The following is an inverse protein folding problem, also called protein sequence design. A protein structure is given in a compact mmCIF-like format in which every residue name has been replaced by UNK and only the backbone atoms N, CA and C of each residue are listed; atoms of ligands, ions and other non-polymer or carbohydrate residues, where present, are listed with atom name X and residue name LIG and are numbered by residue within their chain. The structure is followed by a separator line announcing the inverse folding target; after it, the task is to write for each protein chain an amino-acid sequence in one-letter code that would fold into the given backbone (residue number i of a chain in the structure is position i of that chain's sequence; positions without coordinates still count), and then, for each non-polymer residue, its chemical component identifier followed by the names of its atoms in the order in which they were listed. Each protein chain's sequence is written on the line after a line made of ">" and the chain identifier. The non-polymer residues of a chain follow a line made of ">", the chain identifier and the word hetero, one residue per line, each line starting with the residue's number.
data_IF_252931545249
#
_entry.id   IF_252931545249
#
_cell.length_a   1.000
_cell.length_b   1.000
_cell.length_c   1.000
_cell.angle_alpha   90.00
_cell.angle_beta   90.00
_cell.angle_gamma   90.00
#
_symmetry.space_group_name_H-M   'P 1'
#
loop_
_entity.id
_entity.type
_entity.pdbx_description
1 polymer ?
#
# COMPACT_ATOMS: atom_id res chain seq x y z
N UNK A 1 31.43 -33.70 22.02
CA UNK A 1 30.87 -32.63 22.26
C UNK A 1 31.50 -31.50 21.25
N UNK A 2 30.64 -31.67 20.31
CA UNK A 2 31.47 -30.32 19.67
C UNK A 2 31.18 -29.09 20.01
N UNK A 3 32.55 -28.56 19.84
CA UNK A 3 32.44 -27.21 20.20
C UNK A 3 33.08 -25.90 18.76
N UNK A 4 32.69 -25.61 18.18
CA UNK A 4 33.23 -24.52 17.01
C UNK A 4 34.25 -23.93 18.04
N UNK A 5 35.42 -22.82 17.62
CA UNK A 5 36.16 -21.86 17.80
C UNK A 5 35.05 -20.59 18.20
N UNK A 6 35.41 -19.69 19.03
CA UNK A 6 34.58 -18.01 18.55
C UNK A 6 34.90 -17.80 17.41
N UNK A 7 34.43 -17.50 16.66
CA UNK A 7 34.42 -16.49 15.20
C UNK A 7 33.36 -15.32 16.04
N UNK A 8 33.84 -14.31 14.96
CA UNK A 8 33.09 -12.89 14.52
C UNK A 8 31.78 -13.38 13.90
N UNK A 9 30.47 -13.09 14.09
CA UNK A 9 28.85 -13.46 13.37
C UNK A 9 28.80 -11.82 13.19
N UNK A 10 29.29 -11.48 11.65
CA UNK A 10 29.01 -10.02 11.04
C UNK A 10 27.51 -10.27 10.32
N UNK A 11 26.60 -9.46 10.76
CA UNK A 11 25.32 -9.08 10.19
C UNK A 11 25.57 -7.50 9.61
N UNK A 12 25.56 -7.59 8.67
CA UNK A 12 25.42 -6.46 8.06
C UNK A 12 23.82 -6.06 7.87
N UNK A 13 23.07 -5.40 8.33
CA UNK A 13 21.90 -4.61 8.36
C UNK A 13 22.07 -3.22 7.66
N UNK A 14 21.76 -3.34 6.23
CA UNK A 14 21.33 -2.48 5.19
C UNK A 14 20.44 -1.64 5.94
N UNK A 15 20.56 -0.45 6.43
CA UNK A 15 19.79 0.32 6.52
C UNK A 15 19.13 1.57 4.92
N UNK A 16 18.01 0.86 4.84
CA UNK A 16 17.53 1.30 3.70
C UNK A 16 15.98 2.08 4.15
N UNK A 17 15.62 3.23 3.79
CA UNK A 17 13.91 3.76 3.84
C UNK A 17 13.46 3.24 2.64
N UNK A 18 12.20 2.59 3.69
CA UNK A 18 11.13 2.42 1.86
C UNK A 18 10.17 3.77 1.09
N UNK A 19 10.36 3.78 -0.38
CA UNK A 19 9.42 4.60 -0.48
C UNK A 19 8.36 4.32 -1.63
N UNK A 20 6.80 5.32 -0.60
CA UNK A 20 5.88 4.59 -1.76
C UNK A 20 5.45 5.89 -2.48
N UNK A 21 5.13 5.27 -3.41
CA UNK A 21 4.72 6.48 -4.88
C UNK A 21 3.08 6.23 -4.86
N UNK A 22 3.02 7.79 -5.35
CA UNK A 22 1.21 8.05 -5.80
C UNK A 22 0.70 6.91 -6.47
N UNK A 23 -0.68 6.07 -6.43
CA UNK A 23 -1.34 5.40 -7.28
C UNK A 23 -2.45 5.92 -7.79
N UNK A 24 -2.69 5.95 -9.22
CA UNK A 24 -3.58 6.09 -9.73
C UNK A 24 -4.95 4.92 -10.63
N UNK A 25 -5.88 4.88 -10.06
CA UNK A 25 -6.93 3.95 -11.15
C UNK A 25 -7.96 4.50 -10.97
N UNK A 26 -8.64 3.94 -12.21
CA UNK A 26 -10.29 4.85 -12.24
C UNK A 26 -11.32 3.66 -12.72
N UNK A 27 -12.58 3.48 -12.06
CA UNK A 27 -13.37 3.09 -12.64
C UNK A 27 -14.63 4.08 -13.09
N UNK A 28 -14.82 3.45 -14.52
CA UNK A 28 -15.80 4.14 -15.14
C UNK A 28 -17.20 4.08 -14.65
N UNK A 29 -17.83 5.58 -14.98
CA UNK A 29 -19.14 6.46 -14.14
C UNK A 29 -20.24 5.36 -14.12
N UNK A 30 -20.45 4.41 -15.03
CA UNK A 30 -21.72 3.40 -15.07
C UNK A 30 -20.89 1.56 -14.68
N UNK A 31 -20.42 1.39 -13.97
CA UNK A 31 -19.44 0.49 -13.45
C UNK A 31 -19.38 0.60 -12.27
N UNK A 32 -20.30 -0.19 -11.63
CA UNK A 32 -20.03 -0.42 -9.55
C UNK A 32 -19.66 -2.32 -9.59
N UNK A 33 -19.01 -2.37 -10.49
CA UNK A 33 -18.37 -3.66 -10.20
C UNK A 33 -16.74 -3.72 -9.30
N UNK A 34 -16.50 -4.34 -8.51
CA UNK A 34 -15.11 -4.34 -7.61
C UNK A 34 -13.67 -4.15 -8.74
N UNK A 35 -13.11 -3.35 -9.23
CA UNK A 35 -12.13 -3.18 -9.78
C UNK A 35 -10.87 -2.78 -8.79
N UNK A 36 -9.46 -3.64 -9.21
CA UNK A 36 -8.92 -4.24 -8.29
C UNK A 36 -7.44 -4.13 -8.96
N UNK A 37 -6.01 -3.71 -7.71
CA UNK A 37 -5.00 -3.48 -8.53
C UNK A 37 -4.14 -3.69 -7.44
N UNK A 38 -2.71 -3.08 -7.33
CA UNK A 38 -1.72 -3.55 -6.48
C UNK A 38 -1.11 -2.23 -6.21
N UNK A 39 -1.21 -1.48 -5.15
CA UNK A 39 0.21 -0.34 -5.13
C UNK A 39 1.59 -0.48 -4.69
N UNK A 40 1.64 -1.52 -4.72
CA UNK A 40 3.36 -1.86 -4.78
C UNK A 40 3.83 -2.39 -5.22
N UNK A 41 3.17 -2.78 -6.72
CA UNK A 41 3.68 -2.97 -7.40
C UNK A 41 3.19 -2.59 -9.02
N UNK A 42 1.78 -1.54 -8.89
CA UNK A 42 1.49 -0.82 -9.93
C UNK A 42 0.52 -1.47 -10.64
N UNK A 43 0.46 -3.36 -10.34
CA UNK A 43 0.03 -4.12 -11.31
C UNK A 43 -1.76 -4.10 -11.18
N UNK A 44 -2.32 -3.51 -12.35
CA UNK A 44 -3.93 -3.55 -12.79
C UNK A 44 -4.12 -2.55 -12.06
N UNK A 45 -3.32 -1.20 -11.96
CA UNK A 45 -3.38 0.24 -12.16
C UNK A 45 -3.17 1.03 -13.04
N UNK A 46 -3.66 2.71 -13.45
CA UNK A 46 -3.31 3.18 -14.56
C UNK A 46 -2.01 4.42 -14.01
N UNK A 47 -1.63 3.98 -13.01
CA UNK A 47 -0.16 4.72 -12.41
C UNK A 47 1.34 3.94 -13.54
N UNK A 48 2.14 5.08 -13.80
CA UNK A 48 3.20 5.00 -14.70
C UNK A 48 3.83 3.83 -13.84
N UNK A 49 4.97 3.28 -14.70
CA UNK A 49 5.84 2.24 -14.13
C UNK A 49 6.89 2.63 -13.04
N UNK A 50 6.87 4.44 -13.02
CA UNK A 50 7.42 5.14 -12.09
C UNK A 50 6.09 4.87 -10.62
N UNK A 51 5.08 4.84 -10.47
CA UNK A 51 4.19 4.00 -9.13
C UNK A 51 4.56 2.83 -8.47
N UNK A 52 5.76 2.19 -9.02
CA UNK A 52 6.19 0.48 -8.20
C UNK A 52 6.91 0.88 -6.74
N UNK A 53 6.08 1.03 -6.14
CA UNK A 53 6.94 0.97 -4.55
C UNK A 53 7.89 0.42 -4.22
N UNK A 54 9.59 1.63 -3.85
CA UNK A 54 10.66 0.95 -2.92
C UNK A 54 10.52 0.30 -2.12
N UNK A 55 10.60 -0.80 -2.01
CA UNK A 55 10.03 -1.91 -0.79
C UNK A 55 11.62 -1.87 0.01
N UNK A 56 12.52 -1.40 -0.29
CA UNK A 56 14.11 -1.13 0.60
C UNK A 56 14.53 -2.95 0.69
N UNK A 57 15.57 -3.17 0.97
CA UNK A 57 16.22 -4.52 1.07
C UNK A 57 15.42 -5.32 1.91
N UNK A 58 15.04 -5.74 2.74
CA UNK A 58 14.25 -6.25 3.37
C UNK A 58 12.54 -6.48 2.89
N UNK A 59 12.40 -5.34 2.45
CA UNK A 59 11.52 -5.60 1.81
C UNK A 59 10.00 -4.66 2.34
N UNK A 60 8.89 -4.62 1.83
CA UNK A 60 7.66 -3.16 2.70
C UNK A 60 6.35 -3.94 2.38
N UNK A 61 5.63 -4.31 3.48
CA UNK A 61 4.44 -4.30 3.56
C UNK A 61 3.58 -3.17 3.49
N UNK A 62 2.23 -3.47 3.41
CA UNK A 62 1.02 -2.21 3.45
C UNK A 62 0.94 -2.54 5.18
N UNK A 63 1.23 -1.40 5.97
CA UNK A 63 0.89 -1.59 7.58
C UNK A 63 -0.54 -0.22 7.71
N UNK A 64 -0.65 0.81 6.60
CA UNK A 64 -1.88 1.55 6.95
C UNK A 64 -2.92 1.66 6.03
N UNK A 65 -3.95 2.29 6.22
CA UNK A 65 -4.73 3.05 5.28
C UNK A 65 -5.88 3.50 5.33
N UNK A 66 -6.27 5.13 5.61
CA UNK A 66 -7.20 5.87 6.15
C UNK A 66 -7.68 6.61 4.64
N UNK A 67 -9.17 7.00 4.59
CA UNK A 67 -9.73 7.66 3.72
C UNK A 67 -8.86 9.58 3.71
N UNK A 68 -9.10 9.98 2.58
CA UNK A 68 -8.27 11.27 3.00
C UNK A 68 -6.78 11.58 2.18
N UNK A 69 -6.38 12.62 2.46
CA UNK A 69 -4.83 13.16 2.17
C UNK A 69 -3.40 13.06 3.27
N UNK A 70 -3.74 12.43 4.76
CA UNK A 70 -3.47 12.23 5.74
C UNK A 70 -3.25 11.08 6.33
N UNK A 71 -2.08 10.60 7.04
CA UNK A 71 -2.14 9.12 7.25
C UNK A 71 -2.60 8.78 7.92
N UNK A 72 -2.91 7.66 8.41
CA UNK A 72 -3.18 7.20 9.94
C UNK A 72 -1.97 6.16 10.45
N UNK A 73 -2.21 5.56 11.39
CA UNK A 73 -1.08 5.15 12.13
C UNK A 73 -0.96 3.69 11.95
N UNK A 74 0.16 3.25 12.09
CA UNK A 74 0.26 1.59 11.98
C UNK A 74 -0.90 0.66 12.03
N UNK A 75 -1.07 -0.43 11.32
CA UNK A 75 -2.13 -1.33 11.40
C UNK A 75 -4.01 -0.49 11.37
N UNK A 76 -3.64 0.69 10.52
CA UNK A 76 -4.69 1.21 9.81
C UNK A 76 -5.78 1.17 9.20
N UNK A 77 -6.79 0.02 9.40
CA UNK A 77 -7.78 -0.08 8.36
C UNK A 77 -7.13 -1.41 7.48
N UNK A 78 -6.08 -2.00 7.59
CA UNK A 78 -5.75 -2.83 6.64
C UNK A 78 -6.44 -4.10 6.46
N UNK A 79 -6.73 -5.03 5.29
CA UNK A 79 -7.60 -5.89 5.34
C UNK A 79 -9.12 -5.77 5.48
N UNK A 80 -9.43 -4.61 5.76
CA UNK A 80 -10.70 -3.73 6.10
C UNK A 80 -11.32 -2.88 5.25
N UNK A 81 -12.74 -2.89 4.98
CA UNK A 81 -13.06 -1.66 4.61
C UNK A 81 -13.06 -0.32 4.60
N UNK A 82 -12.53 0.35 4.21
CA UNK A 82 -12.72 1.74 3.86
C UNK A 82 -13.89 2.96 3.33
N UNK A 83 -14.19 3.09 3.94
CA UNK A 83 -15.32 3.81 3.40
C UNK A 83 -14.85 5.24 2.76
N UNK A 84 -14.96 5.71 1.39
CA UNK A 84 -14.86 6.64 0.91
C UNK A 84 -16.15 7.62 0.55
N UNK A 85 -15.65 8.83 -0.18
CA UNK A 85 -17.13 9.64 -0.25
C UNK A 85 -18.05 8.91 -1.50
N UNK A 86 -16.92 8.65 -2.54
CA UNK A 86 -18.00 7.86 -3.89
C UNK A 86 -17.94 6.52 -4.02
N UNK A 87 -16.93 5.61 -2.90
CA UNK A 87 -17.53 3.98 -2.99
C UNK A 87 -16.09 3.61 -1.75
N UNK A 88 -16.21 2.65 -1.79
CA UNK A 88 -15.19 1.76 -0.75
C UNK A 88 -13.88 1.09 -1.33
N UNK A 89 -12.84 1.27 -0.04
CA UNK A 89 -11.64 0.24 -0.63
C UNK A 89 -11.55 -0.86 0.33
N UNK A 90 -10.86 -1.34 -0.43
CA UNK A 90 -10.48 -2.60 0.61
C UNK A 90 -8.67 -3.03 0.23
N UNK A 91 -7.79 -2.52 1.03
CA UNK A 91 -6.34 -2.73 0.88
C UNK A 91 -5.39 -4.06 2.17
N UNK A 92 -5.20 -4.28 1.48
CA UNK A 92 -4.18 -5.43 2.52
C UNK A 92 -2.62 -5.49 2.07
N UNK A 93 -2.29 -5.80 3.02
CA UNK A 93 -0.75 -5.79 3.50
C UNK A 93 -0.07 -6.21 2.69
N UNK A 94 -0.70 -7.15 1.35
CA UNK A 94 0.31 -7.78 0.20
C UNK A 94 0.36 -6.14 -0.84
N UNK A 95 -0.25 -5.27 -0.68
CA UNK A 95 -0.32 -4.02 -1.68
C UNK A 95 -2.07 -4.26 -2.30
N UNK A 96 -2.82 -5.33 -2.53
CA UNK A 96 -3.48 -5.45 -3.24
C UNK A 96 -4.77 -5.15 -2.88
N UNK A 97 -5.60 -4.51 -3.54
CA UNK A 97 -6.64 -3.87 -3.07
C UNK A 97 -8.00 -4.27 -4.45
N UNK A 98 -9.00 -3.67 -3.59
CA UNK A 98 -10.40 -3.35 -4.44
C UNK A 98 -11.48 -2.51 -4.41
N UNK A 99 -11.56 -1.64 -5.53
CA UNK A 99 -12.38 -0.57 -5.22
C UNK A 99 -14.05 -0.54 -6.02
N UNK A 100 -14.66 -0.03 -4.94
CA UNK A 100 -16.18 -0.38 -5.51
C UNK A 100 -16.65 0.89 -4.73
N UNK A 101 -17.31 1.71 -5.82
CA UNK A 101 -18.24 2.48 -6.26
C UNK A 101 -19.44 2.29 -5.45
N UNK A 102 -20.12 2.86 -4.72
CA UNK A 102 -21.31 2.92 -4.35
C UNK A 102 -22.56 3.12 -5.12
N UNK A 103 -23.88 2.60 -5.39
CA UNK A 103 -24.86 2.74 -6.20
C UNK A 103 -25.18 4.12 -5.88
N UNK A 104 -25.39 4.83 -6.85
CA UNK A 104 -26.37 5.78 -7.17
C UNK A 104 -25.03 7.17 -7.17
N UNK A 105 -23.47 6.68 -6.87
CA UNK A 105 -22.83 8.01 -6.31
C UNK A 105 -22.53 8.51 -8.27
N UNK A 106 -21.75 10.11 -7.74
CA UNK A 106 -21.96 10.76 -9.25
C UNK A 106 -20.46 9.82 -9.31
N UNK A 107 -20.12 10.21 -10.84
CA UNK A 107 -19.25 9.75 -11.64
C UNK A 107 -18.26 10.89 -11.63
N UNK A 108 -16.99 10.71 -12.67
CA UNK A 108 -16.09 12.04 -12.54
C UNK A 108 -15.45 12.52 -11.12
N UNK A 109 -15.69 12.38 -10.17
CA UNK A 109 -14.93 12.57 -9.19
C UNK A 109 -13.77 11.19 -8.46
N UNK A 110 -13.01 12.09 -7.74
CA UNK A 110 -12.23 11.33 -6.76
C UNK A 110 -12.53 10.80 -5.92
N UNK A 111 -12.40 9.88 -5.13
CA UNK A 111 -11.73 9.40 -3.57
C UNK A 111 -10.36 9.34 -3.02
N UNK A 112 -9.74 9.85 -2.67
CA UNK A 112 -8.66 9.60 -2.14
C UNK A 112 -8.41 8.89 -0.66
N UNK A 113 -7.30 7.75 -1.10
CA UNK A 113 -6.87 7.37 0.31
C UNK A 113 -5.46 7.54 0.57
N UNK A 114 -4.78 7.39 2.09
CA UNK A 114 -3.48 7.65 2.15
C UNK A 114 -3.18 6.70 3.06
N UNK A 115 -1.98 5.48 2.11
CA UNK A 115 -1.71 4.45 2.35
C UNK A 115 0.02 4.15 3.20
N UNK A 116 0.26 3.42 4.07
CA UNK A 116 1.75 3.52 4.50
C UNK A 116 1.84 2.35 4.57
N UNK A 117 3.38 1.83 4.06
CA UNK A 117 4.36 0.81 3.63
C UNK A 117 5.53 0.74 5.07
N UNK A 118 5.94 -0.21 5.94
CA UNK A 118 6.89 -0.23 6.40
C UNK A 118 7.61 -1.74 6.06
N UNK A 119 8.74 -1.15 5.81
CA UNK A 119 10.26 -2.25 5.85
C UNK A 119 10.56 -3.34 7.20
N UNK A 120 11.11 -3.89 6.76
CA UNK A 120 11.66 -4.93 7.50
C UNK A 120 12.24 -4.60 9.34
N UNK A 121 12.74 -3.81 8.94
CA UNK A 121 13.54 -3.07 10.22
C UNK A 121 13.07 -1.97 10.65
N UNK A 122 12.10 -1.29 10.19
CA UNK A 122 10.61 -0.91 10.86
C UNK A 122 10.58 0.80 10.11
N UNK A 123 11.45 0.98 9.39
CA UNK A 123 11.16 2.35 8.52
C UNK A 123 9.47 2.56 7.73
N UNK A 124 9.26 3.76 7.72
CA UNK A 124 7.58 4.42 7.18
C UNK A 124 8.14 4.82 5.88
N UNK A 125 7.41 4.88 5.22
CA UNK A 125 6.88 5.58 4.07
C UNK A 125 5.10 5.75 3.69
N UNK A 126 5.02 6.79 3.36
CA UNK A 126 3.17 7.47 3.20
C UNK A 126 2.91 8.03 1.70
N UNK A 127 1.78 7.58 0.83
CA UNK A 127 1.35 8.50 -0.42
C UNK A 127 -0.02 7.86 -0.29
N UNK A 128 -0.58 8.51 -1.46
CA UNK A 128 -2.05 8.58 -1.72
C UNK A 128 -2.38 7.33 -2.81
#
# INVERSE_FOLDING_TARGET
>A
GDSAPAGNLVINIVDDVPTAHADTDSVAANQFSAEGGNVLTAVGTTSPVTGVDVLGADGATVVGVVAGTTAGGEDANVGTVIQGTYGKLTLNADGSYNYTRDAGSQGGHNDVFTYTIKDGDGDLSHTT
#
